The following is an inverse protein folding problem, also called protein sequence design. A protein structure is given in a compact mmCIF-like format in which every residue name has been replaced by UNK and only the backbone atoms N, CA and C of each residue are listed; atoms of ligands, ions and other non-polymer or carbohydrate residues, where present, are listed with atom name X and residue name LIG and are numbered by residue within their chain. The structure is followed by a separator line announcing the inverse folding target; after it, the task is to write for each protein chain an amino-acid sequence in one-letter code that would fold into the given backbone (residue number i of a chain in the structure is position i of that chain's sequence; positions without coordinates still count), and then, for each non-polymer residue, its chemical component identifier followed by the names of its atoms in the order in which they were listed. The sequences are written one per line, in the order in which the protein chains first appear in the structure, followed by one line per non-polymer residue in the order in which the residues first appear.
data_IF_691349224040
#
_entry.id   IF_691349224040
#
_cell.length_a   1.000
_cell.length_b   1.000
_cell.length_c   1.000
_cell.angle_alpha   90.00
_cell.angle_beta   90.00
_cell.angle_gamma   90.00
#
_symmetry.space_group_name_H-M   'P 1'
#
loop_
_entity.id
_entity.type
_entity.pdbx_description
1 polymer ?
#
# COMPACT_ATOMS: atom_id res chain seq x y z
N UNK A 1 13.96 -30.41 -10.97
CA UNK A 1 13.85 -29.27 -10.36
C UNK A 1 14.96 -28.26 -10.29
N UNK A 2 15.86 -27.37 -11.11
CA UNK A 2 17.06 -26.41 -10.89
C UNK A 2 16.60 -26.08 -9.69
N UNK A 3 17.74 -25.95 -8.26
CA UNK A 3 17.76 -24.95 -7.46
C UNK A 3 17.86 -23.90 -7.90
N UNK A 4 17.13 -22.83 -7.50
CA UNK A 4 17.16 -21.21 -7.25
C UNK A 4 18.18 -20.40 -7.73
N UNK A 5 18.78 -19.83 -8.29
CA UNK A 5 20.20 -19.42 -7.70
C UNK A 5 20.00 -18.17 -6.78
N UNK A 6 21.15 -18.03 -6.14
CA UNK A 6 21.30 -16.97 -4.91
C UNK A 6 20.96 -15.66 -5.23
N UNK A 7 21.45 -14.85 -6.28
CA UNK A 7 20.77 -14.06 -6.70
C UNK A 7 18.95 -14.04 -6.93
N UNK A 8 18.65 -14.84 -7.31
CA UNK A 8 16.96 -15.24 -7.71
C UNK A 8 16.57 -15.16 -6.28
N UNK A 9 16.96 -16.12 -4.88
CA UNK A 9 16.78 -15.75 -3.94
C UNK A 9 17.01 -14.48 -3.40
N UNK A 10 17.69 -13.92 -3.26
CA UNK A 10 17.63 -12.31 -2.69
C UNK A 10 16.78 -11.46 -3.98
N UNK A 11 16.51 -11.55 -4.65
CA UNK A 11 15.54 -10.44 -5.73
C UNK A 11 14.11 -11.05 -5.03
N UNK A 12 14.05 -12.37 -4.82
CA UNK A 12 12.51 -12.32 -3.91
C UNK A 12 12.20 -11.75 -2.97
N UNK A 13 13.74 -12.32 -1.92
CA UNK A 13 13.62 -11.53 -0.54
C UNK A 13 13.58 -10.15 -0.51
N UNK A 14 14.35 -9.43 -1.10
CA UNK A 14 13.98 -8.07 -1.17
C UNK A 14 12.52 -7.49 -1.70
N UNK A 15 11.81 -8.13 -3.02
CA UNK A 15 10.34 -7.75 -3.32
C UNK A 15 9.58 -8.06 -1.74
N UNK A 16 9.50 -8.97 -1.49
CA UNK A 16 8.61 -9.55 -0.20
C UNK A 16 8.73 -8.61 0.90
N UNK A 17 10.65 -7.99 1.19
CA UNK A 17 10.51 -6.69 2.09
C UNK A 17 9.93 -5.16 1.96
N UNK A 18 10.25 -5.21 0.56
CA UNK A 18 10.13 -3.88 0.07
C UNK A 18 8.16 -4.04 0.02
N UNK A 19 7.63 -5.37 -0.05
CA UNK A 19 6.01 -5.31 -0.17
C UNK A 19 5.83 -5.15 1.69
N UNK A 20 6.22 -5.74 2.00
CA UNK A 20 5.47 -5.65 3.55
C UNK A 20 5.60 -4.05 4.38
N UNK A 21 6.99 -3.66 4.18
CA UNK A 21 7.56 -2.25 4.35
C UNK A 21 6.62 -1.89 3.92
N UNK A 22 5.68 -1.24 2.55
CA UNK A 22 5.10 -0.83 1.93
C UNK A 22 3.47 -0.66 2.50
N UNK A 23 3.05 -2.20 2.73
CA UNK A 23 1.84 -1.97 3.45
C UNK A 23 2.24 -1.56 5.01
N UNK A 24 3.32 -1.97 5.71
CA UNK A 24 3.65 -1.47 7.11
C UNK A 24 3.20 0.32 6.90
N UNK A 25 3.51 0.62 6.06
CA UNK A 25 3.55 2.48 5.98
C UNK A 25 1.92 2.91 5.67
N UNK A 26 1.20 2.19 4.84
CA UNK A 26 -0.05 2.63 4.44
C UNK A 26 -1.05 2.10 5.82
N UNK A 27 -0.65 0.88 6.32
CA UNK A 27 -1.12 0.96 7.43
C UNK A 27 -0.85 1.67 8.77
N UNK A 28 -0.01 2.05 9.28
CA UNK A 28 0.75 3.03 10.06
C UNK A 28 -0.32 5.00 9.74
N UNK A 29 0.21 5.21 8.61
CA UNK A 29 -0.69 6.50 8.01
C UNK A 29 -2.30 6.36 7.92
N UNK A 30 -3.05 5.00 8.09
CA UNK A 30 -4.16 4.82 8.63
C UNK A 30 -4.70 5.21 9.68
N UNK A 31 -3.70 4.34 10.48
CA UNK A 31 -3.99 4.32 12.04
C UNK A 31 -3.96 5.52 12.78
N UNK A 32 -3.22 6.53 12.26
CA UNK A 32 -2.86 7.87 12.53
C UNK A 32 -4.73 8.71 12.16
N UNK A 33 -5.17 8.20 10.87
CA UNK A 33 -6.00 9.03 10.44
C UNK A 33 -7.17 8.86 11.46
N UNK A 34 -7.66 7.45 11.82
CA UNK A 34 -8.51 6.49 12.72
C UNK A 34 -9.85 6.38 12.13
N UNK A 35 -11.00 6.43 12.52
CA UNK A 35 -11.97 6.21 11.38
C UNK A 35 -12.43 7.49 10.66
N UNK A 36 -11.88 8.15 10.57
CA UNK A 36 -12.18 9.24 9.07
C UNK A 36 -11.36 8.59 8.29
N UNK A 37 -10.54 7.75 7.74
CA UNK A 37 -9.83 7.37 6.93
C UNK A 37 -9.18 8.02 6.06
N UNK A 38 -8.21 7.96 4.85
CA UNK A 38 -7.68 8.90 4.01
C UNK A 38 -7.62 8.25 2.16
N UNK A 39 -8.28 9.30 1.62
CA UNK A 39 -7.80 8.93 0.17
C UNK A 39 -7.00 8.26 -0.44
N UNK A 40 -6.82 7.81 -1.23
CA UNK A 40 -5.27 7.32 -2.38
C UNK A 40 -4.21 8.80 -2.20
N UNK A 41 -4.39 10.11 -2.40
CA UNK A 41 -3.58 11.04 -2.35
C UNK A 41 -3.44 10.78 -1.42
N UNK A 42 -4.42 11.50 -0.02
CA UNK A 42 -3.83 11.63 1.16
C UNK A 42 -2.72 10.72 1.92
N UNK A 43 -2.99 9.46 1.10
CA UNK A 43 -2.27 8.15 1.49
C UNK A 43 -0.64 8.48 0.69
N UNK A 44 -0.46 8.70 -0.10
CA UNK A 44 0.24 8.79 -1.02
C UNK A 44 1.68 10.32 -0.39
N UNK A 45 0.59 11.02 -0.41
CA UNK A 45 1.15 12.29 0.32
C UNK A 45 1.66 12.54 1.50
N UNK A 46 1.31 11.56 2.58
CA UNK A 46 1.73 11.35 4.19
C UNK A 46 3.05 10.57 3.83
N UNK A 47 3.45 9.84 2.82
CA UNK A 47 4.29 8.83 2.66
C UNK A 47 5.59 9.26 1.96
N UNK A 48 5.11 10.64 1.78
CA UNK A 48 6.46 11.16 0.65
C UNK A 48 6.54 10.51 -1.05
N UNK A 49 5.15 10.19 -1.34
CA UNK A 49 4.92 9.48 -2.25
C UNK A 49 4.70 10.53 -3.49
N UNK A 50 5.62 10.91 -4.54
CA UNK A 50 4.99 11.87 -5.01
C UNK A 50 5.28 11.54 -6.82
N UNK A 51 5.74 10.03 -7.01
CA UNK A 51 5.55 9.53 -8.23
C UNK A 51 3.97 9.19 -8.46
N UNK A 52 3.75 9.71 -9.97
CA UNK A 52 2.64 9.07 -10.70
C UNK A 52 2.56 9.25 -12.25
N UNK A 53 1.81 8.98 -13.10
CA UNK A 53 1.54 9.77 -14.16
C UNK A 53 0.67 11.06 -13.97
N UNK A 54 0.91 11.59 -14.87
CA UNK A 54 -0.34 13.07 -14.98
C UNK A 54 -2.29 12.79 -14.74
N UNK A 55 -2.36 13.39 -13.55
CA UNK A 55 -3.49 13.53 -12.91
C UNK A 55 -3.65 12.21 -11.68
N UNK A 56 -2.55 11.28 -11.22
CA UNK A 56 -2.87 10.42 -10.30
C UNK A 56 -1.34 11.06 -9.50
N UNK A 57 -0.40 11.78 -9.54
CA UNK A 57 0.78 12.13 -9.50
C UNK A 57 0.57 12.05 -7.60
N UNK A 58 1.22 11.74 -7.19
CA UNK A 58 1.74 10.89 -5.70
C UNK A 58 -0.09 10.17 -5.11
N UNK A 59 -0.59 9.70 -5.61
CA UNK A 59 -1.68 8.33 -5.54
C UNK A 59 -0.66 7.45 -5.01
N UNK A 60 -0.89 6.46 -3.92
CA UNK A 60 -0.67 5.68 -3.65
C UNK A 60 -1.10 4.08 -4.45
N UNK A 61 0.04 3.63 -5.03
CA UNK A 61 -0.95 2.44 -5.84
C UNK A 61 -2.01 1.78 -5.28
N UNK A 62 -3.25 2.03 -6.61
CA UNK A 62 -4.63 1.26 -5.90
C UNK A 62 -4.86 -0.19 -5.86
N UNK A 63 -3.63 -0.74 -6.77
CA UNK A 63 -3.34 -2.33 -6.75
C UNK A 63 -2.50 -2.63 -4.99
N UNK A 64 -2.18 -2.20 -4.80
CA UNK A 64 -1.67 -2.38 -3.30
C UNK A 64 -3.04 -2.25 -2.10
N UNK A 65 -3.71 -1.12 -2.27
CA UNK A 65 -4.70 -0.83 -1.19
C UNK A 65 -5.72 -2.14 -1.60
N UNK A 66 -5.58 -2.64 -3.06
CA UNK A 66 -7.00 -3.73 -3.21
C UNK A 66 -5.86 -5.24 -2.68
N UNK A 67 -4.33 -5.37 -2.80
CA UNK A 67 -3.87 -6.27 -1.84
C UNK A 67 -4.31 -6.53 -0.29
N UNK A 68 -4.03 -4.88 0.33
CA UNK A 68 -4.63 -5.26 1.62
C UNK A 68 -6.02 -5.20 2.09
N UNK A 69 -6.82 -4.76 1.06
CA UNK A 69 -8.52 -5.05 1.48
C UNK A 69 -8.69 -6.43 0.94
N UNK A 70 -8.21 -7.85 0.25
CA UNK A 70 -8.17 -8.48 -0.33
C UNK A 70 -7.51 -9.75 1.28
N UNK A 71 -6.65 -9.21 1.70
CA UNK A 71 -5.69 -9.65 3.21
C UNK A 71 -6.95 -8.98 4.00
N UNK A 72 -7.59 -8.51 3.98
CA UNK A 72 -8.88 -8.35 5.29
C UNK A 72 -8.40 -7.04 6.13
N UNK A 73 -6.86 -6.26 5.86
CA UNK A 73 -6.24 -5.15 6.57
C UNK A 73 -7.32 -3.39 6.40
N UNK A 74 -7.44 -3.33 5.43
CA UNK A 74 -7.95 -2.35 5.19
C UNK A 74 -9.62 -2.22 4.33
N UNK A 75 -10.44 -1.57 4.60
CA UNK A 75 -11.40 -1.37 3.82
C UNK A 75 -11.99 -0.31 3.00
N UNK A 76 -12.62 0.03 1.79
CA UNK A 76 -12.88 1.02 1.14
C UNK A 76 -14.11 1.50 1.46
N UNK A 77 -14.40 3.07 1.68
CA UNK A 77 -15.48 3.22 1.87
C UNK A 77 -15.88 4.09 0.11
N UNK A 78 -16.54 3.71 -0.57
CA UNK A 78 -16.59 3.67 -2.21
C UNK A 78 -17.31 5.44 -2.10
N UNK A 79 -18.25 5.63 -1.34
CA UNK A 79 -18.90 7.11 -1.45
C UNK A 79 -18.04 8.33 -1.55
N UNK A 80 -17.44 7.86 -0.14
CA UNK A 80 -16.18 8.79 -0.02
C UNK A 80 -14.46 8.88 -0.35
N UNK A 81 -14.43 7.61 -1.29
CA UNK A 81 -13.21 7.44 -1.97
C UNK A 81 -12.04 7.43 -0.49
N UNK A 82 -12.62 6.59 0.55
CA UNK A 82 -11.87 6.66 1.45
C UNK A 82 -11.53 5.28 2.39
N UNK A 83 -10.09 5.11 2.65
CA UNK A 83 -9.64 3.90 2.72
C UNK A 83 -9.61 3.86 4.59
N UNK A 84 -10.04 2.93 5.19
CA UNK A 84 -10.01 3.14 6.49
C UNK A 84 -9.42 1.51 6.75
N UNK A 85 -8.68 1.29 8.59
CA UNK A 85 -8.36 0.10 8.78
C UNK A 85 -9.94 -0.96 8.99
N UNK A 86 -9.74 -2.00 8.65
CA UNK A 86 -10.76 -2.91 8.91
C UNK A 86 -10.71 -3.38 10.01
N UNK A 87 -11.95 -3.41 10.88
CA UNK A 87 -12.24 -3.90 12.02
C UNK A 87 -12.20 -5.27 12.59
#
# INVERSE_FOLDING_TARGET
MTQPTERAVQAYEDAQRAMAMLKSAVYRALLDAGGNGLSNAQIGKRLGIHTGHKGHEGHIPRTLLAIMEGEHVVEQDTDRKLWRLSR
#
